data_IF_773308834595
#
_entry.id   IF_773308834595
#
_cell.length_a   1.000
_cell.length_b   1.000
_cell.length_c   1.000
_cell.angle_alpha   90.00
_cell.angle_beta   90.00
_cell.angle_gamma   90.00
#
_symmetry.space_group_name_H-M   'P 1'
#
loop_
_entity.id
_entity.type
_entity.pdbx_description
1 polymer ?
#
# COMPACT_ATOMS: atom_id res chain seq x y z
N UNK A 1 23.96 16.85 -19.69
CA UNK A 1 23.14 17.21 -18.87
C UNK A 1 22.23 15.69 -18.36
N UNK A 2 22.75 15.19 -17.29
CA UNK A 2 22.35 14.13 -16.37
C UNK A 2 20.85 14.22 -16.01
N UNK A 3 19.87 13.74 -16.53
CA UNK A 3 19.05 13.79 -16.81
C UNK A 3 18.03 13.74 -15.30
N UNK A 4 17.57 14.26 -14.45
CA UNK A 4 16.50 13.90 -12.90
C UNK A 4 16.08 12.47 -13.00
N UNK A 5 15.68 11.70 -14.20
CA UNK A 5 14.81 10.45 -14.27
C UNK A 5 15.71 9.50 -13.88
N UNK A 6 17.17 9.86 -14.46
CA UNK A 6 18.20 8.66 -13.95
C UNK A 6 18.54 8.81 -12.51
N UNK A 7 18.19 9.21 -11.54
CA UNK A 7 18.36 9.62 -10.29
C UNK A 7 17.16 8.87 -9.42
N UNK A 8 15.90 9.41 -10.13
CA UNK A 8 14.53 8.54 -9.55
C UNK A 8 14.54 6.99 -9.82
N UNK A 9 14.81 6.49 -10.87
CA UNK A 9 15.63 5.21 -11.15
C UNK A 9 16.14 4.50 -10.31
N UNK A 10 17.54 5.32 -9.81
CA UNK A 10 18.45 4.62 -8.54
C UNK A 10 17.67 4.85 -7.44
N UNK A 11 16.87 5.88 -7.14
CA UNK A 11 16.21 5.98 -5.67
C UNK A 11 15.03 4.38 -5.51
N UNK A 12 14.63 4.50 -6.56
CA UNK A 12 13.49 3.57 -6.41
C UNK A 12 14.21 2.05 -6.01
N UNK A 13 15.39 1.87 -7.08
CA UNK A 13 16.15 0.58 -7.54
C UNK A 13 16.43 0.34 -5.74
N UNK A 14 17.36 1.66 -5.13
CA UNK A 14 17.77 1.21 -3.51
C UNK A 14 16.64 0.88 -2.69
N UNK A 15 15.45 1.77 -2.95
CA UNK A 15 14.67 1.34 -1.92
C UNK A 15 13.67 0.17 -1.94
N UNK A 16 13.78 -0.84 -2.91
CA UNK A 16 13.44 -1.84 -3.23
C UNK A 16 14.74 -3.04 -3.15
N UNK A 17 15.73 -2.55 -2.40
CA UNK A 17 16.71 -3.58 -2.05
C UNK A 17 16.62 -3.69 -0.89
N UNK A 18 16.01 -2.41 0.14
CA UNK A 18 16.26 -2.75 1.79
C UNK A 18 14.84 -3.64 1.84
N UNK A 19 13.64 -4.03 1.46
CA UNK A 19 12.26 -4.39 1.79
C UNK A 19 12.88 -5.94 2.25
N UNK A 20 13.44 -6.84 1.63
CA UNK A 20 13.67 -8.42 1.97
C UNK A 20 14.26 -8.05 2.98
N UNK A 21 15.49 -7.44 3.15
CA UNK A 21 16.59 -8.03 4.21
C UNK A 21 16.48 -8.06 5.62
N UNK A 22 15.24 -8.02 6.13
CA UNK A 22 15.15 -8.07 7.32
C UNK A 22 13.82 -8.93 7.89
N UNK A 23 14.08 -10.00 6.94
CA UNK A 23 12.87 -11.38 7.17
C UNK A 23 13.35 -12.22 6.52
N UNK A 24 15.05 -12.74 7.47
CA UNK A 24 15.58 -14.03 7.33
C UNK A 24 16.55 -13.62 8.00
N UNK A 25 16.11 -13.91 9.89
CA UNK A 25 17.22 -14.60 10.95
C UNK A 25 16.50 -15.81 11.47
N UNK A 26 16.85 -16.93 11.25
CA UNK A 26 16.35 -18.12 11.75
C UNK A 26 17.64 -19.08 12.02
N UNK A 27 18.12 -18.63 13.21
CA UNK A 27 19.37 -19.63 13.76
C UNK A 27 18.67 -20.54 14.84
N UNK A 28 18.15 -21.99 14.91
CA UNK A 28 17.62 -22.96 15.53
C UNK A 28 18.90 -23.17 16.68
N UNK A 29 18.40 -22.88 17.96
CA UNK A 29 19.51 -23.61 19.17
C UNK A 29 18.90 -23.87 20.23
N UNK A 30 18.81 -25.41 20.70
CA UNK A 30 18.18 -25.42 22.45
C UNK A 30 18.64 -25.01 22.92
N UNK A 31 18.11 -24.34 24.20
CA UNK A 31 18.11 -24.66 25.55
C UNK A 31 17.26 -24.05 26.86
N UNK A 32 16.76 -24.72 27.53
CA UNK A 32 14.99 -24.07 28.49
C UNK A 32 15.74 -23.18 28.88
N UNK A 33 14.90 -21.76 28.60
CA UNK A 33 14.68 -21.18 30.20
C UNK A 33 13.46 -20.25 29.84
N UNK A 34 12.42 -20.71 31.03
CA UNK A 34 11.42 -19.90 31.41
C UNK A 34 11.08 -18.61 31.63
N UNK A 35 10.98 -17.88 30.50
CA UNK A 35 10.43 -16.58 31.24
C UNK A 35 8.87 -15.96 30.59
N UNK A 36 8.12 -15.38 31.38
CA UNK A 36 6.67 -14.68 31.02
C UNK A 36 7.17 -13.59 30.33
N UNK A 37 6.68 -13.29 29.29
CA UNK A 37 6.39 -12.39 28.69
C UNK A 37 5.10 -12.53 27.61
N UNK A 38 4.01 -11.92 28.08
CA UNK A 38 2.57 -11.96 27.85
C UNK A 38 2.36 -10.65 27.10
N UNK A 39 2.17 -11.05 25.56
CA UNK A 39 1.48 -9.86 24.63
C UNK A 39 2.65 -8.46 24.10
N UNK A 40 3.42 -8.89 23.37
CA UNK A 40 3.80 -7.69 22.73
C UNK A 40 2.86 -7.97 21.08
N UNK A 41 1.49 -7.23 21.53
CA UNK A 41 0.85 -6.74 19.93
C UNK A 41 1.62 -6.15 19.00
N UNK A 42 1.85 -7.12 18.40
CA UNK A 42 2.75 -6.66 17.20
C UNK A 42 1.54 -6.27 16.33
N UNK A 43 1.53 -4.98 16.17
CA UNK A 43 0.33 -4.44 15.12
C UNK A 43 0.75 -4.51 14.08
N UNK A 44 0.46 -5.18 13.43
CA UNK A 44 1.03 -5.43 12.03
C UNK A 44 -0.46 -5.15 11.19
N UNK A 45 0.16 -3.72 10.22
CA UNK A 45 -0.88 -3.33 9.36
C UNK A 45 -2.21 -4.64 8.55
N UNK A 46 -2.95 -4.44 8.96
CA UNK A 46 -4.08 -5.49 8.70
C UNK A 46 -4.69 -4.99 7.45
N UNK A 47 -4.13 -5.89 6.58
CA UNK A 47 -4.99 -5.57 5.14
C UNK A 47 -6.53 -5.50 5.05
N UNK A 48 -6.60 -6.38 6.11
CA UNK A 48 -8.39 -6.77 6.65
C UNK A 48 -9.21 -5.38 6.72
N UNK A 49 -8.77 -4.37 7.10
CA UNK A 49 -8.94 -3.10 7.20
C UNK A 49 -9.24 -2.40 6.01
N UNK A 50 -8.37 -2.42 4.95
CA UNK A 50 -8.62 -1.41 3.78
C UNK A 50 -9.08 -2.47 2.20
N UNK A 51 -9.56 -3.76 2.57
CA UNK A 51 -10.27 -4.83 1.69
C UNK A 51 -11.27 -4.41 1.58
N UNK A 52 -12.37 -3.89 2.34
CA UNK A 52 -13.51 -3.45 2.02
C UNK A 52 -13.33 -1.64 1.06
N UNK A 53 -12.92 -0.93 1.40
CA UNK A 53 -12.50 0.39 0.25
C UNK A 53 -11.61 -0.12 -0.71
N UNK A 54 -10.83 -1.07 -0.75
CA UNK A 54 -10.31 -1.00 -2.57
C UNK A 54 -11.32 -1.99 -3.15
N UNK A 55 -12.24 -2.84 -2.57
CA UNK A 55 -13.06 -3.51 -2.94
C UNK A 55 -14.20 -2.45 -3.62
N UNK A 56 -14.60 -1.22 -2.72
CA UNK A 56 -15.41 0.12 -3.43
C UNK A 56 -14.70 0.55 -4.47
N UNK A 57 -13.71 0.87 -4.22
CA UNK A 57 -12.58 1.53 -5.50
C UNK A 57 -12.76 0.83 -6.75
N UNK A 58 -12.43 -0.83 -6.37
CA UNK A 58 -12.73 -1.45 -7.67
C UNK A 58 -14.17 -1.28 -8.13
N UNK A 59 -15.09 -1.65 -7.66
CA UNK A 59 -16.65 -1.04 -7.94
C UNK A 59 -16.29 0.13 -9.05
N UNK A 60 -15.93 1.19 -8.15
CA UNK A 60 -16.61 2.75 -8.61
C UNK A 60 -15.41 2.80 -9.76
N UNK A 61 -14.52 2.12 -10.04
CA UNK A 61 -13.51 2.45 -11.17
C UNK A 61 -14.35 1.28 -12.37
N UNK A 62 -14.47 0.32 -12.38
CA UNK A 62 -15.25 -0.76 -12.83
C UNK A 62 -16.43 -0.34 -13.39
N UNK A 63 -17.09 0.33 -12.82
CA UNK A 63 -18.55 1.41 -13.43
C UNK A 63 -18.07 2.50 -14.13
N UNK A 64 -17.15 3.61 -13.66
CA UNK A 64 -16.66 4.12 -14.64
C UNK A 64 -16.76 4.20 -15.96
N UNK A 65 -15.41 3.10 -16.17
CA UNK A 65 -15.02 2.36 -17.55
C UNK A 65 -15.92 1.82 -18.13
N UNK A 66 -17.27 1.24 -17.16
CA UNK A 66 -18.47 0.60 -18.11
C UNK A 66 -19.50 1.24 -18.70
N UNK A 67 -19.70 2.67 -18.01
CA UNK A 67 -20.12 3.68 -18.66
C UNK A 67 -19.72 4.53 -20.00
N UNK A 68 -18.46 4.33 -20.09
CA UNK A 68 -17.37 4.61 -21.06
C UNK A 68 -17.78 4.42 -22.17
N UNK A 69 -17.73 3.13 -22.34
CA UNK A 69 -18.39 1.80 -23.24
C UNK A 69 -18.52 0.67 -22.71
N UNK A 70 -19.76 0.08 -23.48
CA UNK A 70 -20.55 -1.28 -23.12
C UNK A 70 -20.38 -2.17 -24.05
N UNK A 71 -19.15 -2.06 -25.00
CA UNK A 71 -18.95 -3.10 -26.17
C UNK A 71 -17.58 -3.23 -26.21
N UNK A 72 -16.36 -2.77 -25.08
CA UNK A 72 -14.90 -3.40 -25.02
C UNK A 72 -14.85 -4.20 -23.83
N UNK A 73 -13.73 -4.80 -24.03
CA UNK A 73 -13.48 -5.99 -22.51
C UNK A 73 -12.69 -4.77 -21.37
N UNK A 74 -13.38 -4.67 -20.56
CA UNK A 74 -12.60 -4.14 -19.04
C UNK A 74 -11.91 -5.13 -18.81
N UNK A 75 -10.80 -4.74 -18.15
CA UNK A 75 -9.34 -5.82 -17.60
C UNK A 75 -7.91 -4.37 -16.58
N UNK A 76 -8.41 -5.00 -15.46
CA UNK A 76 -7.23 -3.78 -14.45
C UNK A 76 -7.33 -4.39 -12.83
N UNK A 77 -6.13 -4.27 -12.25
CA UNK A 77 -5.57 -4.83 -11.54
C UNK A 77 -6.15 -3.49 -10.30
N UNK A 78 -7.24 -3.72 -9.35
CA UNK A 78 -7.53 -2.81 -8.22
C UNK A 78 -6.43 -2.35 -7.24
N UNK A 79 -5.89 -3.85 -6.60
CA UNK A 79 -4.60 -3.33 -5.84
C UNK A 79 -3.92 -2.71 -6.06
N UNK A 80 -3.30 -3.35 -7.62
CA UNK A 80 -2.09 -2.33 -8.55
C UNK A 80 -2.46 -0.91 -8.49
N UNK A 81 -3.39 -0.61 -9.07
CA UNK A 81 -3.49 1.05 -8.91
C UNK A 81 -3.44 1.79 -7.62
N UNK A 82 -4.16 1.19 -6.33
CA UNK A 82 -4.60 1.70 -5.54
C UNK A 82 -3.36 1.83 -4.55
N UNK A 83 -2.50 0.88 -4.93
CA UNK A 83 -1.09 0.89 -4.10
C UNK A 83 0.01 1.65 -4.76
N UNK A 84 -0.35 1.88 -5.71
CA UNK A 84 0.85 2.88 -6.45
C UNK A 84 0.46 4.54 -6.27
N UNK A 85 -1.13 4.86 -5.96
CA UNK A 85 -1.31 6.36 -5.65
C UNK A 85 -1.44 6.58 -3.93
N UNK A 86 -1.71 5.20 -3.52
CA UNK A 86 -1.06 5.52 -1.80
C UNK A 86 0.34 5.60 -1.46
N UNK A 87 1.03 4.76 -2.47
CA UNK A 87 2.91 5.45 -2.58
C UNK A 87 3.15 6.61 -3.05
N UNK A 88 2.29 7.11 -4.12
CA UNK A 88 2.23 8.53 -4.41
C UNK A 88 2.09 9.24 -3.78
N UNK A 89 0.87 9.28 -2.63
CA UNK A 89 0.52 10.75 -1.68
C UNK A 89 1.76 10.72 -1.03
N UNK A 90 2.52 9.83 -0.16
CA UNK A 90 3.94 10.14 0.55
C UNK A 90 4.25 11.21 0.19
N UNK A 91 4.53 11.61 -1.42
CA UNK A 91 5.11 12.71 -1.67
C UNK A 91 4.45 14.24 -1.81
N UNK A 92 2.91 13.77 -1.10
CA UNK A 92 2.45 14.81 -1.97
C UNK A 92 1.57 15.60 -0.28
N UNK A 93 0.97 16.61 -0.74
CA UNK A 93 0.49 17.79 0.62
C UNK A 93 -0.94 18.40 0.46
N UNK A 94 -1.23 18.46 1.85
CA UNK A 94 -2.70 19.32 1.51
C UNK A 94 -3.74 18.61 0.75
N UNK A 95 -4.63 19.31 -0.37
CA UNK A 95 -5.66 18.95 -0.93
C UNK A 95 -5.09 17.58 -2.38
N UNK A 96 -4.29 18.23 -2.61
CA UNK A 96 -3.16 16.92 -3.39
C UNK A 96 -3.16 15.40 -2.62
N UNK A 97 -2.78 15.79 -1.36
CA UNK A 97 -2.47 14.17 -0.90
C UNK A 97 -4.14 13.52 0.08
N UNK A 98 -5.38 14.71 0.48
CA UNK A 98 -6.27 14.05 0.71
C UNK A 98 -7.35 13.75 -0.71
N UNK A 99 -7.24 14.32 -1.73
CA UNK A 99 -7.62 13.82 -2.78
C UNK A 99 -7.58 12.70 -3.22
N UNK A 100 -6.35 12.24 -3.18
CA UNK A 100 -5.78 10.98 -3.70
C UNK A 100 -6.04 9.53 -3.04
N UNK A 101 -6.25 9.76 -1.56
CA UNK A 101 -6.70 9.24 -0.48
C UNK A 101 -8.01 8.63 -0.68
N UNK A 102 -9.43 9.63 -0.75
CA UNK A 102 -10.27 9.86 -1.05
C UNK A 102 -10.73 9.20 -2.21
N UNK A 103 -10.28 9.53 -3.23
CA UNK A 103 -10.22 8.89 -4.72
C UNK A 103 -9.76 7.65 -4.46
N UNK A 104 -9.48 6.80 -3.53
CA UNK A 104 -9.19 5.56 -3.60
C UNK A 104 -9.87 4.85 -2.68
N UNK A 105 -10.99 5.41 -2.08
CA UNK A 105 -12.35 5.10 -0.75
C UNK A 105 -11.15 4.85 0.28
N UNK A 106 -10.83 5.88 0.58
CA UNK A 106 -9.53 5.53 2.37
C UNK A 106 -10.33 6.88 2.84
N UNK A 107 -11.46 6.19 3.59
CA UNK A 107 -12.08 7.05 4.79
C UNK A 107 -11.19 7.68 5.96
N UNK A 108 -9.61 9.00 5.97
CA UNK A 108 -9.10 8.96 6.74
C UNK A 108 -9.67 9.56 8.22
N UNK A 109 -10.51 9.60 8.34
CA UNK A 109 -11.14 9.49 9.73
C UNK A 109 -11.68 8.57 10.12
N UNK A 110 -11.56 7.23 9.48
CA UNK A 110 -12.08 5.65 10.33
C UNK A 110 -10.51 4.90 10.14
N UNK A 111 -9.85 5.19 8.60
CA UNK A 111 -9.04 4.47 9.18
C UNK A 111 -7.76 5.22 9.53
N UNK A 112 -6.79 5.19 10.22
CA UNK A 112 -5.35 5.82 10.40
C UNK A 112 -4.60 5.81 9.11
N UNK A 113 -3.75 6.93 8.53
CA UNK A 113 -2.90 6.92 7.22
C UNK A 113 -1.87 5.88 7.38
N UNK A 114 -1.44 5.48 8.95
CA UNK A 114 -0.26 4.97 9.06
C UNK A 114 -0.86 3.06 8.74
N UNK A 115 -1.85 2.74 8.28
CA UNK A 115 -2.67 1.45 7.85
C UNK A 115 -2.55 1.43 6.24
N UNK A 116 -2.50 2.45 5.93
CA UNK A 116 -2.92 2.70 4.14
C UNK A 116 -1.71 2.45 3.56
N UNK A 117 -0.41 2.14 3.74
CA UNK A 117 1.14 1.87 3.36
C UNK A 117 2.31 1.78 4.13
#
# INVERSE_FOLDING_TARGET
MLSSVSWGILLLAGLCCLVPVSLAEDPQGDAAQKTDTSHHDQDHPTFNKITPNLAEFAFSLYRQLAHQSNSTNIFFSPVSIATAFAMLSLGTKADTHDEILEGLNFNLTEIPEAQIH
#
